data_IF_573049153484
#
_entry.id   IF_573049153484
#
_cell.length_a   1.000
_cell.length_b   1.000
_cell.length_c   1.000
_cell.angle_alpha   90.00
_cell.angle_beta   90.00
_cell.angle_gamma   90.00
#
_symmetry.space_group_name_H-M   'P 1'
#
loop_
_entity.id
_entity.type
_entity.pdbx_description
1 polymer ?
#
# COMPACT_ATOMS: atom_id res chain seq x y z
N UNK A 1 42.46 62.18 10.96
CA UNK A 1 41.38 61.42 12.05
C UNK A 1 40.09 60.38 11.23
N UNK A 2 40.77 59.17 11.83
CA UNK A 2 40.21 58.62 12.96
C UNK A 2 38.39 58.54 12.12
N UNK A 3 38.23 57.26 11.97
CA UNK A 3 38.26 56.53 12.69
C UNK A 3 37.16 54.87 12.22
N UNK A 4 37.36 53.71 12.37
CA UNK A 4 36.35 52.38 13.19
C UNK A 4 35.63 51.93 12.23
N UNK A 5 36.04 50.74 11.85
CA UNK A 5 36.13 49.60 12.62
C UNK A 5 34.41 48.98 12.87
N UNK A 6 33.74 48.37 12.40
CA UNK A 6 32.51 48.13 12.78
C UNK A 6 32.56 46.37 12.21
N UNK A 7 33.19 45.48 13.22
CA UNK A 7 33.34 43.98 12.54
C UNK A 7 31.73 43.72 13.48
N UNK A 8 30.78 42.92 12.03
CA UNK A 8 29.65 41.54 12.15
C UNK A 8 30.35 40.59 12.01
N UNK A 9 30.90 40.03 12.82
CA UNK A 9 30.29 38.37 13.32
C UNK A 9 29.07 37.96 13.98
N UNK A 10 28.42 36.65 13.42
CA UNK A 10 27.42 36.54 13.56
C UNK A 10 26.35 35.69 12.20
N UNK A 11 27.05 35.13 11.84
CA UNK A 11 25.93 34.28 10.96
C UNK A 11 27.02 33.10 10.12
N UNK A 12 27.61 32.09 11.06
CA UNK A 12 28.03 31.24 10.34
C UNK A 12 28.15 29.77 11.65
N UNK A 13 26.48 29.75 12.67
CA UNK A 13 26.57 28.88 13.21
C UNK A 13 24.94 27.69 13.64
N UNK A 14 24.28 28.66 12.19
CA UNK A 14 22.89 27.53 11.93
C UNK A 14 23.08 26.84 10.76
N UNK A 15 23.85 26.83 9.91
CA UNK A 15 23.87 25.79 8.80
C UNK A 15 24.86 24.67 9.20
N UNK A 16 25.62 23.99 10.41
CA UNK A 16 25.94 22.86 10.66
C UNK A 16 25.18 21.85 11.18
N UNK A 17 23.88 22.22 11.54
CA UNK A 17 22.88 21.08 11.79
C UNK A 17 21.84 20.76 11.53
N UNK A 18 21.66 20.95 10.39
CA UNK A 18 21.41 19.75 9.08
C UNK A 18 21.41 19.07 8.58
N UNK A 19 22.83 19.25 7.95
CA UNK A 19 23.68 18.23 7.51
C UNK A 19 24.21 17.14 8.34
N UNK A 20 24.07 17.31 9.38
CA UNK A 20 24.15 15.64 10.41
C UNK A 20 23.10 14.40 10.29
N UNK A 21 21.91 15.06 9.96
CA UNK A 21 20.91 13.99 9.54
C UNK A 21 20.62 13.06 8.56
N UNK A 22 21.13 13.23 7.49
CA UNK A 22 21.32 12.77 6.25
C UNK A 22 22.84 11.59 5.74
N UNK A 23 23.23 11.19 7.12
CA UNK A 23 24.36 10.49 6.70
C UNK A 23 24.38 9.28 7.81
N UNK A 24 23.32 8.87 8.28
CA UNK A 24 23.56 7.56 9.17
C UNK A 24 22.97 6.36 8.40
N UNK A 25 23.65 6.18 7.42
CA UNK A 25 23.82 4.83 6.26
C UNK A 25 25.04 4.33 7.23
N UNK A 26 25.00 3.79 8.45
CA UNK A 26 26.16 3.37 9.34
C UNK A 26 25.98 1.94 9.10
N UNK A 27 27.38 1.25 9.19
CA UNK A 27 28.39 0.45 9.55
C UNK A 27 27.74 0.53 11.09
N UNK A 28 27.09 -0.57 11.86
CA UNK A 28 26.90 -0.70 13.58
C UNK A 28 28.58 -0.20 13.83
N UNK A 29 28.08 0.55 14.94
CA UNK A 29 29.50 0.99 15.29
C UNK A 29 29.61 -0.41 16.70
N UNK A 30 31.06 -0.88 16.42
CA UNK A 30 31.33 -2.32 16.51
C UNK A 30 31.49 -2.77 18.32
N UNK A 31 30.44 -1.58 19.07
CA UNK A 31 30.11 -1.71 20.67
C UNK A 31 28.10 -1.51 20.68
N UNK A 32 27.92 -1.20 20.10
CA UNK A 32 26.22 -1.20 20.15
C UNK A 32 25.64 -2.79 20.06
N UNK A 33 24.51 -2.78 21.20
CA UNK A 33 24.02 -3.56 21.69
C UNK A 33 23.19 -4.11 20.48
N UNK A 34 23.25 -4.97 19.60
CA UNK A 34 22.34 -5.45 18.30
C UNK A 34 20.97 -5.24 18.92
N UNK A 35 20.06 -5.63 19.43
CA UNK A 35 19.27 -5.71 20.19
C UNK A 35 18.74 -3.91 19.94
N UNK A 36 19.15 -3.27 20.19
CA UNK A 36 19.17 -1.90 20.18
C UNK A 36 19.15 -1.45 19.10
N UNK A 37 19.85 -1.73 18.21
CA UNK A 37 20.20 -1.70 16.62
C UNK A 37 18.79 -2.21 15.83
N UNK A 38 18.37 -3.28 16.33
CA UNK A 38 17.29 -3.75 15.77
C UNK A 38 16.02 -2.54 15.93
N UNK A 39 15.82 -2.24 17.22
CA UNK A 39 14.96 -2.10 17.67
C UNK A 39 15.02 -0.24 16.43
N UNK A 40 16.10 0.44 16.93
CA UNK A 40 16.21 1.39 15.93
C UNK A 40 15.66 1.17 14.77
N UNK A 41 16.43 0.39 14.23
CA UNK A 41 15.65 0.03 12.68
C UNK A 41 14.06 -0.06 12.05
N UNK A 42 13.57 -0.94 13.38
CA UNK A 42 12.22 -1.44 13.24
C UNK A 42 11.35 -0.09 14.08
N UNK A 43 11.58 0.57 14.72
CA UNK A 43 10.85 1.93 14.80
C UNK A 43 11.02 2.92 13.81
N UNK A 44 12.57 2.76 13.47
CA UNK A 44 12.16 4.13 11.77
C UNK A 44 11.33 3.58 10.95
N UNK A 45 11.26 2.23 10.25
CA UNK A 45 10.69 1.67 9.27
C UNK A 45 9.13 1.58 9.39
N UNK A 46 8.64 1.45 10.87
CA UNK A 46 7.41 1.16 11.50
C UNK A 46 7.03 3.12 11.42
N UNK A 47 7.74 3.85 11.76
CA UNK A 47 7.26 5.40 11.45
C UNK A 47 7.04 5.58 10.44
N UNK A 48 7.85 5.26 9.17
CA UNK A 48 8.04 5.57 7.55
C UNK A 48 6.13 5.01 6.76
N UNK A 49 6.05 3.72 7.24
CA UNK A 49 4.70 2.74 7.07
C UNK A 49 4.31 1.72 7.90
N UNK A 50 2.92 1.28 7.79
CA UNK A 50 2.87 0.17 8.67
C UNK A 50 3.89 -1.27 7.90
N UNK A 51 4.28 -2.44 8.74
CA UNK A 51 4.78 -3.59 8.19
C UNK A 51 4.43 -4.78 9.09
N UNK A 52 4.86 -5.98 8.26
CA UNK A 52 4.57 -6.66 8.62
C UNK A 52 5.80 -7.87 9.72
N UNK A 53 5.45 -8.34 10.35
CA UNK A 53 6.63 -8.95 10.86
C UNK A 53 7.63 -9.42 10.12
N UNK A 54 7.15 -10.45 9.03
CA UNK A 54 8.00 -10.88 8.38
C UNK A 54 9.18 -10.10 7.56
N UNK A 55 8.09 -8.99 6.94
CA UNK A 55 8.82 -7.76 6.35
C UNK A 55 9.89 -6.59 7.57
N UNK A 56 9.56 -6.52 8.86
CA UNK A 56 10.45 -5.94 9.03
C UNK A 56 11.99 -7.23 9.35
N UNK A 57 11.51 -8.07 9.79
CA UNK A 57 12.32 -9.22 10.15
C UNK A 57 13.54 -9.63 8.54
N UNK A 58 12.99 -9.36 7.19
CA UNK A 58 13.79 -9.36 6.30
C UNK A 58 14.87 -8.17 5.99
N UNK A 59 14.03 -6.49 6.33
CA UNK A 59 15.03 -5.83 6.93
C UNK A 59 15.88 -6.01 8.11
N UNK A 60 15.47 -6.20 8.77
CA UNK A 60 16.68 -6.94 9.87
C UNK A 60 18.02 -7.56 9.67
N UNK A 61 17.73 -9.05 8.38
CA UNK A 61 18.31 -9.90 8.27
C UNK A 61 19.09 -9.04 6.62
N UNK A 62 19.09 -8.19 6.30
CA UNK A 62 19.24 -7.70 5.12
C UNK A 62 20.95 -6.56 6.17
N UNK A 63 20.25 -6.03 6.73
CA UNK A 63 21.19 -4.89 7.79
C UNK A 63 22.08 -5.80 8.52
N UNK A 64 22.03 -7.25 8.33
CA UNK A 64 23.27 -8.13 8.54
C UNK A 64 23.04 -8.35 10.92
N UNK A 65 21.69 -7.53 11.02
CA UNK A 65 21.49 -8.03 12.72
C UNK A 65 21.67 -9.37 12.88
N UNK A 66 21.84 -10.03 14.01
CA UNK A 66 22.13 -10.84 14.85
C UNK A 66 20.34 -11.46 14.67
N UNK A 67 20.46 -12.69 14.45
CA UNK A 67 18.93 -13.12 14.29
C UNK A 67 18.31 -13.36 15.92
N UNK A 68 18.85 -14.05 16.95
CA UNK A 68 18.70 -13.99 18.44
C UNK A 68 17.89 -12.13 18.41
N UNK A 69 19.09 -11.37 18.60
CA UNK A 69 18.51 -10.00 18.54
C UNK A 69 17.48 -9.23 17.98
N UNK A 70 17.25 -9.67 16.69
CA UNK A 70 16.00 -9.57 15.79
C UNK A 70 14.91 -10.29 16.08
N UNK A 71 15.08 -11.43 16.64
CA UNK A 71 13.60 -12.20 16.78
C UNK A 71 13.29 -11.82 18.57
N UNK A 72 14.32 -11.01 19.25
CA UNK A 72 13.63 -10.31 20.55
C UNK A 72 12.79 -9.57 20.48
N UNK A 73 13.37 -8.45 19.73
CA UNK A 73 12.56 -7.32 19.54
C UNK A 73 11.53 -7.14 18.33
N UNK A 74 11.39 -8.18 17.80
CA UNK A 74 10.22 -8.44 16.82
C UNK A 74 9.03 -9.00 18.13
N UNK A 75 9.62 -10.09 18.76
CA UNK A 75 8.84 -10.75 19.78
C UNK A 75 7.82 -9.40 20.52
N UNK A 76 8.52 -8.94 20.84
CA UNK A 76 8.51 -7.65 22.14
C UNK A 76 7.81 -6.57 21.34
N UNK A 77 7.86 -6.27 19.96
CA UNK A 77 7.15 -5.64 19.54
C UNK A 77 5.77 -6.26 19.13
N UNK A 78 5.59 -7.76 18.46
CA UNK A 78 4.24 -7.67 18.50
C UNK A 78 3.32 -8.06 19.91
N UNK A 79 3.98 -8.13 21.34
CA UNK A 79 3.28 -8.31 22.53
C UNK A 79 3.31 -6.88 23.29
N UNK A 80 3.60 -6.35 22.71
CA UNK A 80 3.41 -4.72 23.34
C UNK A 80 2.30 -4.37 21.68
N UNK A 81 2.06 -4.98 20.56
CA UNK A 81 1.07 -4.35 19.88
C UNK A 81 1.33 -3.37 18.68
N UNK A 82 2.77 -3.47 18.62
CA UNK A 82 3.69 -2.00 18.11
C UNK A 82 3.76 -2.82 16.51
N UNK A 83 3.14 -4.17 16.38
CA UNK A 83 3.48 -4.77 15.07
C UNK A 83 2.49 -5.91 15.56
N UNK A 84 1.56 -5.59 14.78
CA UNK A 84 -0.22 -6.57 14.54
C UNK A 84 -0.14 -7.05 13.22
N UNK A 85 0.20 -7.81 12.95
CA UNK A 85 -0.33 -8.60 11.25
C UNK A 85 -1.56 -8.52 11.03
N UNK A 86 -2.34 -9.32 12.08
CA UNK A 86 -3.82 -8.64 12.01
C UNK A 86 -4.54 -7.80 11.75
N UNK A 87 -3.95 -7.18 12.58
CA UNK A 87 -4.86 -5.21 12.11
C UNK A 87 -4.33 -4.64 10.61
N UNK A 88 -3.02 -5.04 10.49
CA UNK A 88 -2.03 -5.03 9.01
C UNK A 88 -3.08 -5.71 7.52
N UNK A 89 -3.68 -7.15 7.90
CA UNK A 89 -4.33 -7.49 7.24
C UNK A 89 -5.49 -7.05 6.87
N UNK A 90 -6.14 -6.73 7.75
CA UNK A 90 -7.43 -6.05 7.66
C UNK A 90 -8.03 -4.80 7.09
N UNK A 91 -6.53 -3.88 7.22
CA UNK A 91 -6.00 -2.60 7.08
C UNK A 91 -6.11 -2.24 5.11
N UNK A 92 -5.17 -3.80 4.63
CA UNK A 92 -4.91 -4.13 3.58
C UNK A 92 -6.01 -4.38 2.74
N UNK A 93 -7.21 -4.86 3.08
CA UNK A 93 -7.61 -5.48 2.77
C UNK A 93 -8.81 -4.54 2.17
N UNK A 94 -9.34 -3.68 3.44
CA UNK A 94 -9.97 -2.46 3.29
C UNK A 94 -9.51 -1.47 1.81
N UNK A 95 -8.70 -1.60 2.44
CA UNK A 95 -7.95 -0.37 1.53
C UNK A 95 -7.77 -0.60 -0.02
N UNK A 96 -7.13 -2.11 -0.12
CA UNK A 96 -6.61 -2.60 -1.79
C UNK A 96 -8.08 -2.82 -2.42
N UNK A 97 -9.54 -3.39 -1.79
CA UNK A 97 -10.68 -3.72 -1.88
C UNK A 97 -11.06 -2.65 -2.64
N UNK A 98 -11.44 -1.77 -1.67
CA UNK A 98 -12.24 0.27 -2.15
C UNK A 98 -11.88 1.07 -3.05
N UNK A 99 -10.16 1.02 -3.27
CA UNK A 99 -9.39 2.18 -3.98
C UNK A 99 -8.73 1.08 -5.06
N UNK A 100 -8.99 0.10 -5.59
CA UNK A 100 -8.38 -0.90 -6.46
C UNK A 100 -9.31 -2.14 -6.99
N UNK A 101 -10.74 -2.29 -5.87
CA UNK A 101 -11.92 -3.34 -6.62
C UNK A 101 -10.64 -4.80 -6.35
N UNK A 102 -9.59 -4.91 -5.69
CA UNK A 102 -9.19 -6.55 -5.36
C UNK A 102 -9.97 -7.52 -4.96
N UNK A 103 -10.68 -8.75 -5.65
CA UNK A 103 -10.72 -9.65 -4.61
C UNK A 103 -10.19 -10.33 -3.93
N UNK A 104 -11.03 -11.22 -3.10
CA UNK A 104 -10.79 -11.96 -2.06
C UNK A 104 -9.18 -12.65 -2.29
N UNK A 105 -9.10 -13.58 -3.59
CA UNK A 105 -8.28 -13.98 -3.99
C UNK A 105 -7.09 -13.61 -4.67
N UNK A 106 -6.89 -12.14 -4.74
CA UNK A 106 -5.55 -11.15 -5.29
C UNK A 106 -5.18 -11.06 -4.39
N UNK A 107 -6.21 -10.01 -3.07
CA UNK A 107 -5.60 -10.13 -2.06
C UNK A 107 -5.48 -10.85 -0.44
N UNK A 108 -5.48 -12.14 -0.57
CA UNK A 108 -4.87 -13.20 0.34
C UNK A 108 -3.32 -13.62 -0.68
N UNK A 109 -3.52 -13.24 -1.82
CA UNK A 109 -2.01 -13.12 -2.80
C UNK A 109 -1.09 -11.87 -2.15
N UNK A 110 -1.13 -11.18 -2.64
CA UNK A 110 -1.01 -10.00 -1.44
C UNK A 110 -0.29 -9.86 0.00
N UNK A 111 -1.41 -10.24 0.84
CA UNK A 111 -0.91 -10.68 2.16
C UNK A 111 0.02 -12.21 2.33
N UNK A 112 -0.12 -13.07 1.63
CA UNK A 112 1.00 -13.98 1.37
C UNK A 112 2.37 -13.50 1.38
N UNK A 113 2.49 -13.06 0.08
CA UNK A 113 3.72 -12.59 -0.42
C UNK A 113 4.42 -11.59 0.68
N UNK A 114 3.74 -10.95 1.48
CA UNK A 114 4.03 -10.02 2.73
C UNK A 114 4.34 -10.68 3.62
N UNK A 115 4.13 -11.92 3.93
CA UNK A 115 4.51 -12.76 5.17
C UNK A 115 3.51 -13.01 6.15
N UNK A 116 2.19 -12.70 5.92
CA UNK A 116 0.77 -12.49 7.03
C UNK A 116 0.72 -14.41 7.06
N UNK A 117 0.08 -14.65 8.37
CA UNK A 117 0.06 -15.90 8.71
C UNK A 117 -1.68 -16.27 7.58
N UNK A 118 -1.43 -17.35 7.50
CA UNK A 118 -2.51 -17.70 6.97
C UNK A 118 -4.07 -17.35 7.77
N UNK A 119 -3.90 -18.01 9.18
CA UNK A 119 -5.23 -17.66 9.93
C UNK A 119 -5.64 -15.66 9.70
N UNK A 120 -4.72 -15.16 10.18
CA UNK A 120 -4.93 -13.89 9.69
C UNK A 120 -5.47 -13.13 8.69
N UNK A 121 -5.03 -13.88 7.26
CA UNK A 121 -5.29 -13.55 6.03
C UNK A 121 -6.98 -13.92 6.09
N UNK A 122 -6.99 -15.51 6.67
CA UNK A 122 -8.36 -15.71 6.16
C UNK A 122 -9.38 -14.50 7.05
N UNK A 123 -8.82 -14.58 8.18
CA UNK A 123 -9.72 -13.33 9.46
C UNK A 123 -10.26 -12.42 8.73
N UNK A 124 -9.36 -11.93 8.16
CA UNK A 124 -9.38 -10.60 7.24
C UNK A 124 -10.14 -10.90 6.08
N UNK A 125 -10.36 -11.83 5.47
CA UNK A 125 -11.02 -11.93 3.81
C UNK A 125 -12.39 -12.51 4.25
N UNK A 126 -12.94 -12.95 5.19
CA UNK A 126 -13.97 -13.45 5.83
C UNK A 126 -15.09 -12.19 6.01
N UNK A 127 -14.23 -11.17 6.63
CA UNK A 127 -14.80 -9.47 6.77
C UNK A 127 -15.49 -9.37 5.80
N UNK A 128 -14.93 -9.47 4.25
CA UNK A 128 -15.34 -8.70 3.24
C UNK A 128 -16.24 -9.78 2.48
N UNK A 129 -17.51 -9.10 2.03
CA UNK A 129 -18.82 -9.70 2.41
C UNK A 129 -18.96 -10.52 0.72
N UNK A 130 -19.40 -11.26 0.10
CA UNK A 130 -19.37 -11.79 -0.95
C UNK A 130 -20.68 -10.84 -1.85
N UNK A 131 -21.35 -10.14 -1.00
CA UNK A 131 -22.18 -9.01 -2.01
C UNK A 131 -21.57 -8.05 -2.17
N UNK A 132 -20.85 -6.99 -1.54
CA UNK A 132 -19.65 -6.43 -2.15
C UNK A 132 -18.68 -6.88 -3.02
N UNK A 133 -18.15 -8.25 -3.16
CA UNK A 133 -17.29 -8.55 -3.99
C UNK A 133 -17.99 -8.36 -5.73
N UNK A 134 -19.48 -8.70 -5.43
CA UNK A 134 -20.50 -8.85 -6.65
C UNK A 134 -20.24 -7.36 -7.18
N UNK A 135 -21.02 -6.68 -5.90
CA UNK A 135 -21.15 -4.55 -6.14
C UNK A 135 -20.22 -3.83 -7.17
N UNK A 136 -18.40 -4.29 -6.82
CA UNK A 136 -17.53 -4.00 -6.68
C UNK A 136 -17.17 -4.58 -8.25
N UNK A 137 -17.42 -5.63 -8.35
CA UNK A 137 -17.14 -6.31 -9.77
C UNK A 137 -17.69 -5.81 -10.99
N UNK A 138 -19.29 -5.46 -10.22
CA UNK A 138 -20.19 -4.33 -11.44
C UNK A 138 -19.92 -3.61 -12.03
N UNK A 139 -19.06 -2.40 -10.91
CA UNK A 139 -19.40 -0.86 -10.50
C UNK A 139 -17.80 -0.96 -11.94
N UNK A 140 -16.73 -1.78 -11.45
CA UNK A 140 -15.63 -2.17 -12.41
C UNK A 140 -16.11 -2.38 -14.19
N UNK A 141 -17.62 -3.17 -14.02
CA UNK A 141 -17.63 -3.47 -15.38
C UNK A 141 -17.91 -2.46 -16.20
N UNK A 142 -19.51 -1.62 -15.22
CA UNK A 142 -19.99 -0.55 -16.06
C UNK A 142 -19.15 0.15 -16.38
N UNK A 143 -17.78 0.63 -15.80
CA UNK A 143 -16.59 1.74 -15.77
C UNK A 143 -15.70 1.52 -17.31
N UNK A 144 -15.88 0.17 -17.54
CA UNK A 144 -14.94 -0.10 -19.00
C UNK A 144 -16.09 -1.12 -20.14
N UNK A 145 -17.42 -1.03 -19.74
CA UNK A 145 -18.54 -1.24 -20.88
C UNK A 145 -18.24 -0.45 -22.23
N UNK A 146 -17.93 1.05 -21.82
CA UNK A 146 -18.96 1.78 -23.32
C UNK A 146 -16.78 1.64 -23.61
N UNK A 147 -16.28 1.57 -23.30
CA UNK A 147 -15.06 1.20 -24.12
C UNK A 147 -14.72 -0.44 -24.84
N UNK A 148 -15.64 -0.93 -25.21
CA UNK A 148 -15.70 -2.47 -25.55
C UNK A 148 -16.79 -2.16 -26.81
N UNK A 149 -17.68 -1.30 -26.51
CA UNK A 149 -19.36 -1.14 -27.44
C UNK A 149 -19.25 -1.41 -28.68
N UNK A 150 -17.92 -1.28 -29.36
CA UNK A 150 -17.90 -1.56 -30.67
C UNK A 150 -16.96 -2.99 -30.98
N UNK A 151 -17.22 -3.80 -30.31
CA UNK A 151 -16.19 -5.13 -30.18
C UNK A 151 -17.51 -6.53 -30.09
N UNK A 152 -17.57 -7.65 -30.88
CA UNK A 152 -18.22 -8.72 -30.84
C UNK A 152 -18.19 -9.14 -29.93
N UNK A 153 -19.39 -9.36 -29.40
CA UNK A 153 -20.15 -9.78 -27.85
C UNK A 153 -18.87 -11.02 -27.09
N UNK A 154 -18.40 -11.95 -27.75
CA UNK A 154 -17.59 -12.87 -27.15
C UNK A 154 -16.47 -12.10 -27.44
N UNK A 155 -15.56 -11.21 -27.85
CA UNK A 155 -14.74 -10.63 -27.62
C UNK A 155 -14.54 -9.41 -26.24
N UNK A 156 -15.85 -9.10 -26.22
CA UNK A 156 -16.37 -8.05 -24.92
C UNK A 156 -16.10 -9.48 -23.53
N UNK A 157 -17.11 -10.42 -23.23
CA UNK A 157 -16.85 -11.52 -22.46
C UNK A 157 -15.84 -11.39 -22.18
N UNK A 158 -14.58 -12.20 -22.93
CA UNK A 158 -13.13 -12.43 -22.93
C UNK A 158 -12.39 -11.60 -22.37
N UNK A 159 -12.50 -10.42 -22.99
CA UNK A 159 -11.75 -9.24 -22.24
C UNK A 159 -12.23 -8.36 -20.98
N UNK A 160 -13.55 -7.89 -20.73
CA UNK A 160 -14.20 -8.01 -19.26
C UNK A 160 -14.01 -8.95 -18.07
N UNK A 161 -14.42 -10.35 -18.37
CA UNK A 161 -13.81 -11.13 -17.80
C UNK A 161 -12.75 -11.63 -17.64
N UNK A 162 -11.62 -11.74 -18.24
CA UNK A 162 -9.87 -11.80 -18.35
C UNK A 162 -9.66 -10.17 -17.37
N UNK A 163 -10.69 -9.08 -17.20
CA UNK A 163 -10.12 -7.89 -16.71
C UNK A 163 -10.31 -8.67 -15.16
N UNK A 164 -11.82 -8.91 -14.85
CA UNK A 164 -12.07 -9.63 -13.44
C UNK A 164 -10.99 -10.39 -12.53
N UNK A 165 -10.81 -11.35 -13.89
CA UNK A 165 -9.85 -12.39 -13.27
C UNK A 165 -8.20 -12.00 -12.84
N UNK A 166 -7.85 -11.25 -13.48
CA UNK A 166 -6.41 -10.53 -13.16
C UNK A 166 -6.76 -9.40 -11.53
N UNK A 167 -7.94 -9.23 -12.14
CA UNK A 167 -8.15 -8.68 -9.66
C UNK A 167 -8.69 -9.87 -9.07
N UNK A 168 -8.77 -10.93 -9.45
CA UNK A 168 -8.70 -11.90 -8.40
C UNK A 168 -9.96 -12.62 -8.44
N UNK A 169 -10.90 -12.02 -9.05
CA UNK A 169 -12.07 -12.88 -8.82
C UNK A 169 -12.52 -13.65 -9.81
N UNK A 170 -13.47 -14.85 -8.92
CA UNK A 170 -13.75 -16.04 -9.33
C UNK A 170 -14.00 -16.18 -11.15
N UNK A 171 -14.00 -16.77 -11.94
CA UNK A 171 -14.11 -17.15 -12.95
C UNK A 171 -15.87 -16.68 -13.34
N UNK A 172 -16.48 -18.10 -12.26
CA UNK A 172 -18.22 -18.47 -12.13
C UNK A 172 -18.68 -16.31 -12.41
N UNK A 173 -18.29 -15.67 -10.67
CA UNK A 173 -18.36 -14.45 -10.99
C UNK A 173 -18.55 -13.66 -11.48
N UNK A 174 -16.90 -13.40 -12.04
CA UNK A 174 -16.69 -13.07 -13.24
C UNK A 174 -17.59 -12.70 -15.02
N UNK A 175 -17.82 -14.53 -14.97
CA UNK A 175 -18.40 -14.20 -16.01
C UNK A 175 -19.86 -13.78 -15.73
N UNK A 176 -20.76 -14.26 -15.05
CA UNK A 176 -21.93 -14.15 -14.77
C UNK A 176 -22.09 -12.28 -14.44
N UNK A 177 -21.50 -11.59 -13.63
CA UNK A 177 -21.63 -10.05 -13.63
C UNK A 177 -21.00 -9.73 -15.62
N UNK A 178 -20.48 -10.08 -16.36
CA UNK A 178 -20.41 -9.31 -17.39
C UNK A 178 -21.52 -10.09 -18.27
N UNK A 179 -21.73 -10.95 -18.26
CA UNK A 179 -23.08 -11.46 -18.97
C UNK A 179 -24.72 -10.24 -18.19
N UNK A 180 -24.51 -10.34 -17.42
CA UNK A 180 -25.72 -9.68 -16.63
C UNK A 180 -26.01 -8.21 -17.15
N UNK A 181 -24.39 -7.21 -17.28
CA UNK A 181 -24.03 -6.03 -17.92
C UNK A 181 -24.16 -6.15 -19.35
N UNK A 182 -23.81 -6.74 -20.61
CA UNK A 182 -24.71 -6.25 -21.37
C UNK A 182 -25.96 -7.01 -21.65
N UNK A 183 -26.70 -7.96 -21.09
CA UNK A 183 -28.23 -8.40 -21.31
C UNK A 183 -28.75 -6.73 -20.85
N UNK A 184 -28.25 -6.06 -19.84
CA UNK A 184 -28.89 -5.05 -19.22
C UNK A 184 -28.73 -3.84 -20.28
N UNK A 185 -27.47 -3.85 -21.11
CA UNK A 185 -27.24 -2.80 -22.05
C UNK A 185 -27.92 -2.67 -23.40
N UNK A 186 -28.65 -4.21 -23.74
CA UNK A 186 -29.13 -3.87 -24.57
C UNK A 186 -30.32 -4.25 -24.53
N UNK A 187 -31.22 -4.61 -23.19
CA UNK A 187 -31.92 -4.16 -22.92
C UNK A 187 -32.25 -2.11 -23.10
N UNK A 188 -31.79 -1.85 -23.22
CA UNK A 188 -31.72 -0.16 -22.97
C UNK A 188 -32.03 0.40 -21.34
N UNK A 189 -31.93 -1.15 -20.53
CA UNK A 189 -32.18 -0.83 -19.00
C UNK A 189 -30.70 -0.77 -18.31
N UNK A 190 -29.87 -0.43 -18.97
CA UNK A 190 -28.61 0.00 -18.20
C UNK A 190 -28.50 0.99 -16.92
N UNK A 191 -27.75 0.71 -15.90
CA UNK A 191 -28.33 1.38 -15.15
C UNK A 191 -27.78 3.19 -15.58
N UNK A 192 -28.89 3.94 -15.61
CA UNK A 192 -28.98 4.96 -15.56
C UNK A 192 -28.15 5.77 -14.14
N UNK A 193 -27.03 5.73 -14.62
CA UNK A 193 -25.57 6.66 -13.56
C UNK A 193 -26.49 7.85 -14.15
N UNK A 194 -26.73 8.30 -13.79
CA UNK A 194 -26.98 9.98 -13.70
C UNK A 194 -25.59 10.41 -13.84
N UNK A 195 -25.24 10.74 -15.04
CA UNK A 195 -24.05 11.75 -15.34
C UNK A 195 -24.81 13.21 -14.56
N UNK A 196 -24.33 13.08 -13.44
CA UNK A 196 -24.72 13.94 -12.30
C UNK A 196 -23.11 14.27 -11.92
N UNK A 197 -22.22 13.80 -12.62
CA UNK A 197 -20.93 14.77 -12.99
C UNK A 197 -20.80 15.90 -13.77
N UNK A 198 -21.55 16.73 -13.34
CA UNK A 198 -21.40 18.39 -13.83
C UNK A 198 -19.94 18.10 -12.77
N UNK A 199 -19.11 17.63 -14.25
CA UNK A 199 -17.51 18.53 -13.44
C UNK A 199 -16.98 19.94 -12.99
N UNK A 200 -17.92 20.09 -11.49
CA UNK A 200 -17.18 20.85 -10.61
C UNK A 200 -15.36 20.44 -10.86
N UNK A 201 -14.57 21.52 -11.54
CA UNK A 201 -13.59 21.09 -11.89
C UNK A 201 -13.14 20.55 -10.60
N UNK A 202 -11.84 19.80 -10.61
CA UNK A 202 -11.35 19.34 -9.13
C UNK A 202 -10.88 20.71 -7.90
N UNK A 203 -11.43 21.07 -7.00
CA UNK A 203 -10.78 21.79 -6.17
C UNK A 203 -9.26 20.89 -5.71
N UNK A 204 -8.32 22.19 -6.23
CA UNK A 204 -7.06 21.53 -5.72
C UNK A 204 -7.26 21.31 -4.08
N UNK A 205 -7.65 19.84 -3.62
CA UNK A 205 -7.62 19.62 -2.33
C UNK A 205 -6.04 20.02 -2.01
N UNK A 206 -5.77 21.02 -1.35
CA UNK A 206 -4.59 21.05 -0.62
C UNK A 206 -4.08 20.06 -0.09
N UNK A 207 -2.58 19.90 -0.30
CA UNK A 207 -2.25 18.37 0.20
C UNK A 207 -1.83 18.67 1.39
N UNK A 208 -2.80 18.32 2.50
CA UNK A 208 -1.93 18.31 3.65
C UNK A 208 -3.56 17.38 4.70
N UNK A 209 -3.77 16.42 3.86
CA UNK A 209 -4.60 15.08 4.20
C UNK A 209 -3.45 14.07 4.87
N UNK A 210 -4.09 13.34 5.83
CA UNK A 210 -3.78 12.19 5.79
C UNK A 210 -3.97 11.34 4.46
N UNK A 211 -2.62 11.15 4.03
CA UNK A 211 -2.29 10.10 2.72
C UNK A 211 -3.06 8.72 3.17
N UNK A 212 -4.02 8.24 2.60
CA UNK A 212 -4.94 6.94 2.51
C UNK A 212 -3.11 5.89 2.84
N UNK A 213 -3.52 4.87 3.53
CA UNK A 213 -2.95 3.81 3.16
C UNK A 213 -2.50 3.09 2.69
N UNK A 214 -2.97 2.72 1.14
CA UNK A 214 -2.68 2.05 0.05
C UNK A 214 -1.58 3.34 -0.55
N UNK A 215 -1.48 4.45 -0.61
CA UNK A 215 -0.27 5.34 -1.23
C UNK A 215 0.95 5.30 -0.60
N UNK A 216 0.49 5.26 0.84
CA UNK A 216 2.10 5.34 1.98
C UNK A 216 2.52 4.22 1.39
N UNK A 217 2.11 2.86 1.64
CA UNK A 217 2.93 1.40 1.46
C UNK A 217 3.32 1.30 -0.31
N UNK A 218 2.38 1.79 -1.23
CA UNK A 218 2.95 2.10 -2.72
C UNK A 218 4.35 3.04 -2.87
N UNK A 219 4.64 3.62 -2.28
CA UNK A 219 5.58 4.97 -2.34
C UNK A 219 6.60 4.44 -2.18
N UNK A 220 6.52 3.65 -0.91
CA UNK A 220 7.37 2.88 0.33
C UNK A 220 8.02 1.60 -0.39
N UNK A 221 7.29 1.10 -1.50
CA UNK A 221 7.53 -0.14 -2.22
C UNK A 221 8.30 0.40 -3.62
N UNK A 222 7.99 1.10 -4.06
CA UNK A 222 8.88 2.02 -5.25
C UNK A 222 10.27 1.78 -4.33
N UNK A 223 10.94 3.22 -3.17
CA UNK A 223 11.98 3.54 -2.86
C UNK A 223 12.96 2.13 -2.50
N UNK A 224 12.41 0.90 -1.92
CA UNK A 224 12.48 -0.46 -1.26
C UNK A 224 12.90 -1.27 -2.71
N UNK A 225 12.63 -0.64 -3.65
CA UNK A 225 13.12 -1.84 -5.12
C UNK A 225 14.22 -1.13 -5.82
N UNK A 226 14.34 0.15 -5.64
CA UNK A 226 15.26 1.36 -6.19
C UNK A 226 17.00 1.11 -5.59
N UNK A 227 16.50 0.75 -4.46
CA UNK A 227 17.96 0.68 -3.40
C UNK A 227 18.38 -0.63 -3.54
N UNK A 228 17.56 -2.05 -3.78
CA UNK A 228 17.89 -2.96 -3.91
C UNK A 228 18.44 -3.21 -5.61
N UNK A 229 18.14 -2.11 -6.23
CA UNK A 229 18.87 -2.45 -7.85
C UNK A 229 20.32 -1.59 -7.68
N UNK A 230 20.46 -0.96 -7.06
CA UNK A 230 22.12 -0.25 -6.80
C UNK A 230 22.91 -1.13 -5.82
N UNK A 231 22.82 -2.08 -5.55
CA UNK A 231 23.53 -3.22 -4.63
C UNK A 231 23.86 -4.50 -5.50
#
# INVERSE_FOLDING_TARGET
MAGRSGRTRGAASEAEGVSRLAKADGEAEPDADPEEVARQICLRLLTAAPRTKAQLATALRKRRVPQDAAEAVLTRFAEVKLIDDAMFARAWVESRHHGRGLASRALGAELRQRGVAQEDIQAALSELNPNQEHETARELIARRLPATAGMPAQARIRRLAGMLARKGYSAGLAYRVVREALVEEESGYGPTFRTECEREPPEQETADGPVPFSDLVDLYELEANEEAADL
#
